data_IF_395344585290
#
_entry.id   IF_395344585290
#
_cell.length_a   1.000
_cell.length_b   1.000
_cell.length_c   1.000
_cell.angle_alpha   90.00
_cell.angle_beta   90.00
_cell.angle_gamma   90.00
#
_symmetry.space_group_name_H-M   'P 1'
#
loop_
_entity.id
_entity.type
_entity.pdbx_description
1 polymer ?
#
# COMPACT_ATOMS: atom_id res chain seq x y z
N UNK A 1 -10.32 -5.55 -54.31
CA UNK A 1 -10.27 -5.19 -52.69
C UNK A 1 -8.22 -6.16 -52.54
N UNK A 2 -7.77 -5.88 -52.67
CA UNK A 2 -6.05 -7.00 -53.13
C UNK A 2 -5.73 -7.13 -51.53
N UNK A 3 -6.99 -8.07 -50.94
CA UNK A 3 -6.26 -8.60 -49.58
C UNK A 3 -4.64 -8.98 -49.81
N UNK A 4 -3.34 -9.41 -49.55
CA UNK A 4 -2.36 -9.98 -49.49
C UNK A 4 -1.31 -9.20 -50.18
N UNK A 5 -0.89 -8.50 -49.09
CA UNK A 5 0.88 -8.23 -48.98
C UNK A 5 1.60 -9.57 -47.33
N UNK A 6 2.41 -10.39 -47.55
CA UNK A 6 2.43 -10.55 -45.93
C UNK A 6 2.89 -9.91 -44.75
N UNK A 7 3.16 -8.85 -45.44
CA UNK A 7 3.89 -7.67 -44.55
C UNK A 7 2.46 -7.32 -44.07
N UNK A 8 1.77 -7.23 -44.75
CA UNK A 8 0.16 -5.97 -44.30
C UNK A 8 -0.27 -7.04 -42.87
N UNK A 9 -0.35 -8.50 -43.16
CA UNK A 9 -0.90 -9.84 -42.23
C UNK A 9 0.10 -9.50 -41.03
N UNK A 10 1.37 -9.13 -41.13
CA UNK A 10 2.29 -9.44 -39.94
C UNK A 10 2.23 -7.82 -39.34
N UNK A 11 2.03 -6.92 -40.19
CA UNK A 11 1.55 -5.49 -39.08
C UNK A 11 0.40 -5.30 -38.62
N UNK A 12 -0.50 -6.20 -39.14
CA UNK A 12 -2.18 -6.77 -38.33
C UNK A 12 -1.78 -7.15 -37.38
N UNK A 13 -1.28 -8.28 -37.36
CA UNK A 13 -0.86 -9.44 -35.91
C UNK A 13 -0.16 -8.38 -35.29
N UNK A 14 1.03 -7.83 -35.34
CA UNK A 14 1.80 -7.02 -34.17
C UNK A 14 0.80 -6.22 -33.65
N UNK A 15 -0.25 -5.14 -34.05
CA UNK A 15 -1.20 -4.45 -33.75
C UNK A 15 -1.44 -5.07 -32.68
N UNK A 16 -2.33 -6.25 -33.30
CA UNK A 16 -3.11 -6.96 -31.93
C UNK A 16 -2.23 -7.16 -30.80
N UNK A 17 -1.20 -7.96 -31.14
CA UNK A 17 0.03 -8.52 -30.04
C UNK A 17 0.22 -6.97 -29.11
N UNK A 18 0.33 -6.09 -29.52
CA UNK A 18 0.63 -5.01 -28.56
C UNK A 18 -0.87 -4.86 -27.69
N UNK A 19 -2.10 -4.66 -28.76
CA UNK A 19 -3.02 -4.23 -27.84
C UNK A 19 -3.14 -4.88 -26.88
N UNK A 20 -3.23 -6.66 -27.10
CA UNK A 20 -3.31 -7.61 -26.07
C UNK A 20 -2.59 -7.26 -24.58
N UNK A 21 -0.98 -7.12 -25.39
CA UNK A 21 -0.02 -6.90 -24.09
C UNK A 21 -0.39 -5.46 -23.33
N UNK A 22 -0.70 -4.43 -23.72
CA UNK A 22 -1.89 -3.22 -22.76
C UNK A 22 -2.64 -3.56 -22.22
N UNK A 23 -3.92 -4.48 -22.95
CA UNK A 23 -5.34 -4.77 -21.99
C UNK A 23 -4.35 -6.17 -20.94
N UNK A 24 -3.18 -7.26 -21.02
CA UNK A 24 -2.95 -7.81 -20.07
C UNK A 24 -2.00 -6.96 -18.63
N UNK A 25 -1.82 -5.99 -18.85
CA UNK A 25 -0.48 -4.82 -18.28
C UNK A 25 -1.63 -4.09 -17.19
N UNK A 26 -3.12 -3.56 -17.72
CA UNK A 26 -3.87 -2.93 -17.31
C UNK A 26 -4.65 -4.40 -16.83
N UNK A 27 -4.87 -5.42 -17.03
CA UNK A 27 -5.65 -6.60 -16.08
C UNK A 27 -5.02 -7.28 -15.12
N UNK A 28 -3.86 -6.99 -14.40
CA UNK A 28 -2.83 -7.33 -13.28
C UNK A 28 -3.70 -6.69 -12.12
N UNK A 29 -4.14 -7.02 -10.94
CA UNK A 29 -4.87 -6.49 -10.01
C UNK A 29 -3.37 -5.61 -9.60
N UNK A 30 -3.53 -4.31 -9.00
CA UNK A 30 -2.39 -3.81 -7.93
C UNK A 30 -2.23 -4.51 -6.77
N UNK A 31 -1.27 -5.10 -6.64
CA UNK A 31 -0.97 -5.36 -5.50
C UNK A 31 -0.78 -4.47 -4.14
N UNK A 32 -2.01 -4.75 -3.25
CA UNK A 32 -2.17 -3.37 -2.33
C UNK A 32 -1.77 -4.41 -1.18
N UNK A 33 -2.21 -3.55 0.27
CA UNK A 33 -2.15 -4.43 1.52
C UNK A 33 -3.60 -4.55 1.79
N UNK A 34 -3.60 -5.59 2.45
CA UNK A 34 -5.01 -6.15 3.15
C UNK A 34 -5.50 -5.65 4.07
N UNK A 35 -4.94 -4.76 4.65
CA UNK A 35 -4.86 -4.24 6.28
C UNK A 35 -3.77 -3.43 7.05
N UNK A 36 -3.84 -3.26 8.22
CA UNK A 36 -2.01 -2.49 9.29
C UNK A 36 -2.83 -2.89 10.57
N UNK A 37 -1.16 -3.15 11.35
CA UNK A 37 -1.28 -3.18 12.43
C UNK A 37 -0.61 -2.19 12.88
N UNK A 38 -1.19 -1.92 14.08
CA UNK A 38 -0.47 -0.67 15.05
C UNK A 38 0.13 -1.24 16.33
N UNK A 39 1.29 -0.76 16.42
CA UNK A 39 1.80 -0.26 17.79
C UNK A 39 2.07 0.79 18.34
N UNK A 40 1.69 0.72 19.62
CA UNK A 40 2.42 1.73 20.11
C UNK A 40 2.47 0.78 21.34
N UNK A 41 4.04 1.77 21.32
CA UNK A 41 5.22 1.21 22.73
C UNK A 41 5.49 -0.59 22.88
N UNK A 42 5.56 -0.91 21.50
CA UNK A 42 5.85 -2.27 20.96
C UNK A 42 4.70 -3.02 21.12
N UNK A 43 3.63 -2.76 21.69
CA UNK A 43 2.28 -3.10 22.08
C UNK A 43 1.86 -3.31 20.97
N UNK A 44 0.50 -4.67 20.24
CA UNK A 44 0.14 -4.51 19.54
C UNK A 44 -1.56 -3.99 19.86
N UNK A 45 -1.89 -2.68 19.47
CA UNK A 45 -3.40 -1.83 20.34
C UNK A 45 -4.19 -2.09 19.26
N UNK A 46 -4.32 -2.09 17.90
CA UNK A 46 -4.88 -2.27 16.80
C UNK A 46 -4.87 -2.85 15.48
N UNK A 47 -5.74 -3.55 15.05
CA UNK A 47 -5.70 -4.25 13.88
C UNK A 47 -6.56 -3.65 12.76
N UNK A 48 -6.45 -3.33 11.47
CA UNK A 48 -7.04 -2.55 10.62
C UNK A 48 -7.42 -3.38 9.70
N UNK A 49 -8.64 -4.13 9.19
CA UNK A 49 -9.25 -4.82 8.15
C UNK A 49 -10.05 -4.39 7.36
N UNK A 50 -10.83 -3.04 7.83
CA UNK A 50 -11.41 -2.87 6.85
C UNK A 50 -11.47 -0.99 6.82
N UNK A 51 -11.96 -0.68 5.72
CA UNK A 51 -11.88 0.89 5.40
C UNK A 51 -12.64 2.08 5.89
N UNK A 52 -11.44 3.00 6.57
CA UNK A 52 -12.38 3.94 7.75
C UNK A 52 -10.87 4.60 7.98
N UNK A 53 -11.30 5.41 8.91
CA UNK A 53 -10.49 6.48 9.42
C UNK A 53 -10.19 6.22 11.29
N UNK A 54 -9.22 5.22 11.81
CA UNK A 54 -9.14 5.37 12.79
C UNK A 54 -8.09 6.40 14.08
N UNK A 55 -8.65 6.51 14.98
CA UNK A 55 -7.55 7.66 15.91
C UNK A 55 -6.86 6.69 16.80
N UNK A 56 -5.68 7.16 16.86
CA UNK A 56 -4.92 6.01 17.72
C UNK A 56 -4.63 7.35 19.00
N UNK A 57 -4.91 6.81 20.40
CA UNK A 57 -5.18 7.71 21.06
C UNK A 57 -3.82 6.95 22.52
N UNK A 58 -3.01 7.55 23.18
CA UNK A 58 -2.65 7.14 24.95
C UNK A 58 -3.44 7.05 25.78
N UNK A 59 -2.95 6.44 26.76
CA UNK A 59 -3.57 5.68 28.10
C UNK A 59 -4.63 7.10 28.63
N UNK A 60 -4.18 8.33 28.59
CA UNK A 60 -4.74 9.47 29.02
C UNK A 60 -5.43 10.08 28.61
N UNK A 61 -6.18 9.72 26.79
CA UNK A 61 -6.90 9.79 26.26
C UNK A 61 -6.38 10.72 25.13
N UNK A 62 -5.83 11.33 25.40
CA UNK A 62 -4.87 12.20 23.72
C UNK A 62 -4.75 11.67 22.82
N UNK A 63 -4.84 12.12 21.84
CA UNK A 63 -4.63 11.69 20.60
C UNK A 63 -3.62 11.78 19.64
N UNK A 64 -3.38 11.01 19.42
CA UNK A 64 -1.55 10.60 18.85
C UNK A 64 -1.60 10.92 17.53
N UNK A 65 -2.38 9.90 16.63
CA UNK A 65 -2.40 10.42 15.38
C UNK A 65 -3.58 9.57 14.78
N UNK A 66 -4.05 10.00 13.38
CA UNK A 66 -5.11 9.77 12.80
C UNK A 66 -4.54 8.53 11.28
N UNK A 67 -5.07 7.60 11.59
CA UNK A 67 -4.61 6.46 10.79
C UNK A 67 -5.95 6.31 9.23
N UNK A 68 -5.80 6.49 8.02
CA UNK A 68 -6.76 6.21 6.84
C UNK A 68 -6.44 5.02 6.25
N UNK A 69 -7.66 4.13 6.06
CA UNK A 69 -7.24 3.05 5.42
C UNK A 69 -8.42 2.87 4.15
N UNK A 70 -7.82 3.18 3.02
CA UNK A 70 -8.77 2.96 2.26
C UNK A 70 -8.24 2.39 0.52
N UNK A 71 -8.41 1.64 0.01
CA UNK A 71 -8.22 1.66 -1.69
C UNK A 71 -7.05 0.22 -1.40
N UNK A 72 -7.14 -0.36 -0.42
CA UNK A 72 -5.92 -1.30 0.06
C UNK A 72 -4.68 -0.76 0.46
N UNK A 73 -4.71 0.82 0.26
CA UNK A 73 -3.87 1.31 0.84
C UNK A 73 -4.00 2.31 2.15
N UNK A 74 -2.83 2.65 2.79
CA UNK A 74 -2.74 2.98 4.09
C UNK A 74 -2.05 4.43 4.31
N UNK A 75 -2.39 5.79 5.02
CA UNK A 75 -1.75 6.95 5.02
C UNK A 75 -1.59 7.41 6.57
N UNK A 76 -1.16 8.58 7.60
CA UNK A 76 -1.40 8.87 8.31
C UNK A 76 -2.01 10.59 8.12
N UNK A 77 -2.96 10.36 8.56
CA UNK A 77 -4.09 12.10 7.82
C UNK A 77 -3.06 13.18 9.06
N UNK A 78 -3.17 12.84 10.40
CA UNK A 78 -2.78 13.72 11.46
C UNK A 78 -1.76 13.25 12.39
N UNK A 79 -1.14 13.52 13.16
CA UNK A 79 -0.49 13.08 14.31
C UNK A 79 0.03 14.58 15.03
N UNK A 80 0.15 13.95 16.05
CA UNK A 80 0.84 15.55 17.68
C UNK A 80 1.99 15.35 17.36
N UNK A 81 2.62 15.12 17.17
CA UNK A 81 4.15 14.86 16.88
C UNK A 81 4.78 16.31 16.11
N UNK A 82 5.99 16.65 16.67
CA UNK A 82 6.41 17.54 15.59
C UNK A 82 7.41 17.59 14.56
N UNK A 83 7.80 16.14 14.07
CA UNK A 83 8.39 16.01 12.98
C UNK A 83 7.68 15.50 11.80
N UNK A 84 6.40 15.23 11.93
CA UNK A 84 5.30 15.04 10.79
C UNK A 84 5.90 13.88 9.63
N UNK A 85 7.18 13.44 10.08
CA UNK A 85 7.21 12.19 9.31
C UNK A 85 6.28 10.84 8.47
N UNK A 86 5.91 10.97 9.63
CA UNK A 86 4.55 10.07 9.28
C UNK A 86 3.73 10.67 8.23
N UNK A 87 3.19 11.56 8.59
CA UNK A 87 2.42 12.05 7.85
C UNK A 87 3.36 12.41 6.29
N UNK A 88 4.07 12.90 6.14
CA UNK A 88 4.72 13.44 4.72
C UNK A 88 4.79 11.87 4.34
N UNK A 89 5.28 10.61 4.86
CA UNK A 89 5.23 9.44 4.04
C UNK A 89 3.72 9.35 2.78
N UNK A 90 2.95 10.04 2.88
CA UNK A 90 1.84 9.76 2.16
C UNK A 90 1.12 8.36 2.45
N UNK A 91 0.61 7.78 1.10
CA UNK A 91 0.33 6.84 0.65
C UNK A 91 1.15 5.96 0.68
N UNK A 92 0.87 4.59 1.83
CA UNK A 92 1.46 3.29 1.42
C UNK A 92 1.05 2.11 1.28
N UNK A 93 1.35 1.68 0.24
CA UNK A 93 0.31 0.00 -0.35
C UNK A 93 1.22 -1.01 -0.63
N UNK A 94 2.39 -0.64 -0.15
CA UNK A 94 3.55 -1.92 0.48
C UNK A 94 3.24 -2.52 1.56
N UNK A 95 3.58 -3.97 1.83
CA UNK A 95 3.29 -4.32 3.05
C UNK A 95 4.66 -4.04 3.62
N UNK A 96 6.23 -4.20 2.94
CA UNK A 96 7.30 -4.19 3.08
C UNK A 96 7.90 -2.52 3.87
N UNK A 97 6.82 -1.93 3.45
CA UNK A 97 6.76 -0.25 3.77
C UNK A 97 6.01 0.53 5.27
N UNK A 98 6.64 -0.39 6.60
CA UNK A 98 5.85 0.45 7.56
C UNK A 98 5.80 2.19 7.69
N UNK A 99 4.85 2.46 8.41
CA UNK A 99 4.72 3.85 8.75
C UNK A 99 5.13 4.36 10.21
N UNK A 100 6.25 4.95 10.76
CA UNK A 100 7.61 5.13 11.78
C UNK A 100 6.95 6.45 11.85
N UNK A 101 6.37 6.58 13.58
CA UNK A 101 6.45 7.87 13.94
C UNK A 101 7.05 7.85 15.30
N UNK A 102 8.69 7.89 14.90
CA UNK A 102 9.24 7.66 16.17
C UNK A 102 9.38 8.50 17.87
N UNK A 103 8.53 9.46 17.43
CA UNK A 103 8.56 10.57 18.93
C UNK A 103 7.21 9.93 19.94
N UNK A 104 6.29 9.43 19.08
CA UNK A 104 4.62 8.82 19.66
C UNK A 104 5.10 7.77 19.82
N UNK A 105 6.42 6.73 19.63
CA UNK A 105 6.52 5.19 19.29
C UNK A 105 5.02 4.64 18.48
N UNK A 106 4.95 5.10 17.80
CA UNK A 106 3.75 4.48 17.20
C UNK A 106 4.34 3.97 15.66
N UNK A 107 4.39 2.71 15.62
CA UNK A 107 4.25 1.89 14.45
C UNK A 107 2.93 1.26 13.51
N UNK A 108 3.10 1.51 12.48
CA UNK A 108 1.82 1.61 11.39
C UNK A 108 2.47 0.05 10.39
N UNK A 109 2.01 -1.04 10.71
CA UNK A 109 3.04 -2.02 9.67
C UNK A 109 1.53 -2.09 8.84
N UNK A 110 1.76 -2.41 7.59
CA UNK A 110 0.86 -2.72 6.97
C UNK A 110 0.95 -4.03 6.01
N UNK A 111 0.26 -5.06 6.16
CA UNK A 111 -0.23 -6.52 6.13
C UNK A 111 -0.45 -6.64 4.65
N UNK A 112 0.71 -7.91 4.12
CA UNK A 112 0.20 -8.07 3.01
C UNK A 112 -0.67 -9.56 2.68
N UNK A 113 -0.96 -9.65 1.19
CA UNK A 113 -1.69 -10.82 0.84
C UNK A 113 -0.88 -12.06 1.24
N UNK A 114 -0.67 -13.15 1.72
CA UNK A 114 -0.26 -14.32 1.82
C UNK A 114 0.97 -14.81 1.08
N UNK A 115 0.90 -14.36 -0.24
CA UNK A 115 1.70 -14.61 -1.28
C UNK A 115 3.46 -13.92 -1.38
N UNK A 116 3.18 -12.85 -0.47
CA UNK A 116 4.20 -11.92 -0.14
C UNK A 116 5.17 -12.50 1.12
N UNK A 117 5.31 -13.95 1.07
CA UNK A 117 6.36 -14.30 2.32
C UNK A 117 7.83 -13.86 1.46
N UNK A 118 8.10 -12.31 1.11
CA UNK A 118 9.90 -11.88 1.44
C UNK A 118 9.68 -12.07 2.26
N UNK A 119 11.07 -13.00 2.71
CA UNK A 119 11.30 -13.01 3.93
C UNK A 119 12.09 -11.71 4.08
N UNK A 120 12.32 -10.25 4.51
CA UNK A 120 12.72 -9.29 4.86
C UNK A 120 13.23 -9.20 6.45
N UNK A 121 14.73 -9.72 5.95
CA UNK A 121 15.73 -9.86 7.15
C UNK A 121 16.34 -8.35 7.97
N UNK A 122 14.98 -7.58 8.53
CA UNK A 122 15.52 -6.36 9.51
C UNK A 122 16.19 -7.10 10.47
N UNK A 123 17.60 -6.80 10.62
CA UNK A 123 18.29 -6.76 12.10
C UNK A 123 17.68 -5.24 12.53
N UNK A 124 17.01 -5.46 13.91
CA UNK A 124 17.20 -4.78 14.93
C UNK A 124 18.07 -4.45 15.95
#
# INVERSE_FOLDING_TARGET
>A
MKFTKKNDLYLLLVVILLVLVMIFMNAYPKKGINGAEVYLKREKILQITKEGTYSIKNDEGELLMNVEYIDQRIRVIDSSCPLKVCENTGWVENPNQPIICIPNEIIVKPLGTEDDTEIDIYTW
#
